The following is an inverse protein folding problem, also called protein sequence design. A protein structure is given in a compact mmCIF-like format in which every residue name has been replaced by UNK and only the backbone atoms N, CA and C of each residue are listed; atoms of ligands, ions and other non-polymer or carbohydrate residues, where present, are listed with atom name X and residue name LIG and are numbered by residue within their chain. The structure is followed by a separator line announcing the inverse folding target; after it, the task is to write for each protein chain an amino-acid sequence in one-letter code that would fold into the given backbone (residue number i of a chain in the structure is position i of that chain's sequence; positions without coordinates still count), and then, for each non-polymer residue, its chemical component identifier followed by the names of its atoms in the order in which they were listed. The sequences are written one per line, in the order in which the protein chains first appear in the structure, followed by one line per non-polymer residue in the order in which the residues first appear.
data_IF_880270459666
#
_entry.id   IF_880270459666
#
_cell.length_a   1.000
_cell.length_b   1.000
_cell.length_c   1.000
_cell.angle_alpha   90.00
_cell.angle_beta   90.00
_cell.angle_gamma   90.00
#
_symmetry.space_group_name_H-M   'P 1'
#
loop_
_entity.id
_entity.type
_entity.pdbx_description
1 polymer ?
#
# COMPACT_ATOMS: atom_id res chain seq x y z
N UNK A 1 -3.35 53.15 51.98
CA UNK A 1 -2.97 52.87 50.55
C UNK A 1 -2.30 51.44 51.23
N UNK A 2 -2.31 50.12 50.22
CA UNK A 2 -2.84 49.46 49.29
C UNK A 2 -3.34 48.68 49.41
N UNK A 3 -4.88 48.15 48.58
CA UNK A 3 -5.63 46.42 48.95
C UNK A 3 -4.61 45.58 47.69
N UNK A 4 -4.39 45.03 47.89
CA UNK A 4 -3.31 43.81 47.19
C UNK A 4 -4.66 42.70 46.32
N UNK A 5 -5.04 42.94 45.64
CA UNK A 5 -6.05 42.57 44.41
C UNK A 5 -6.09 40.57 44.50
N UNK A 6 -7.05 39.94 45.46
CA UNK A 6 -6.33 38.23 45.28
C UNK A 6 -6.47 38.11 43.72
N UNK A 7 -5.03 37.59 43.27
CA UNK A 7 -4.71 36.49 41.91
C UNK A 7 -5.83 35.18 41.79
N UNK A 8 -7.09 35.84 40.76
CA UNK A 8 -7.86 34.75 40.28
C UNK A 8 -7.38 33.77 38.93
N UNK A 9 -7.44 32.50 39.70
CA UNK A 9 -7.04 31.65 38.41
C UNK A 9 -7.57 31.15 37.56
N UNK A 10 -7.45 31.40 36.39
CA UNK A 10 -8.42 31.81 35.49
C UNK A 10 -7.80 30.14 34.07
N UNK A 11 -9.00 29.52 34.97
CA UNK A 11 -9.34 27.91 33.35
C UNK A 11 -9.81 28.19 32.48
N UNK A 12 -8.72 27.96 31.37
CA UNK A 12 -8.58 28.19 30.25
C UNK A 12 -9.20 26.79 29.53
N UNK A 13 -10.87 26.41 29.11
CA UNK A 13 -10.94 24.95 28.66
C UNK A 13 -10.46 24.99 27.25
N UNK A 14 -9.27 24.43 27.55
CA UNK A 14 -8.18 23.43 26.18
C UNK A 14 -9.21 22.29 25.34
N UNK A 15 -10.01 22.67 24.31
CA UNK A 15 -10.28 21.32 23.72
C UNK A 15 -9.06 20.13 23.55
N UNK A 16 -9.37 18.80 24.75
CA UNK A 16 -8.26 17.65 24.07
C UNK A 16 -8.20 17.24 22.90
N UNK A 17 -7.52 17.44 21.62
CA UNK A 17 -7.66 16.96 20.49
C UNK A 17 -7.18 15.73 20.35
N UNK A 18 -7.47 14.51 20.40
CA UNK A 18 -7.20 13.23 19.81
C UNK A 18 -6.44 13.35 18.46
N UNK A 19 -5.02 12.52 18.98
CA UNK A 19 -4.48 12.42 17.55
C UNK A 19 -4.73 11.74 16.64
N UNK A 20 -4.12 12.30 15.74
CA UNK A 20 -5.64 11.60 14.21
C UNK A 20 -4.20 10.29 14.05
N UNK A 21 -4.74 8.77 14.24
CA UNK A 21 -3.97 7.61 13.69
C UNK A 21 -3.31 8.00 12.73
N UNK A 22 -1.59 7.32 12.75
CA UNK A 22 -0.92 7.28 11.53
C UNK A 22 -1.98 6.14 10.37
N UNK A 23 -1.73 7.00 9.31
CA UNK A 23 -2.28 5.71 8.29
C UNK A 23 -1.16 4.60 7.78
N UNK A 24 -1.33 3.94 8.55
CA UNK A 24 -0.89 2.49 8.05
C UNK A 24 -1.06 1.83 6.81
N UNK A 25 -0.56 2.42 5.56
CA UNK A 25 -0.74 2.29 4.55
C UNK A 25 -0.43 0.95 4.34
N UNK A 26 -0.78 -0.20 3.56
CA UNK A 26 -0.88 -1.55 3.41
C UNK A 26 0.63 -1.38 2.51
N UNK A 27 1.75 -2.05 2.29
CA UNK A 27 2.68 -2.14 1.36
C UNK A 27 2.19 -3.24 0.34
N UNK A 28 2.32 -3.06 -0.72
CA UNK A 28 2.21 -3.45 -1.82
C UNK A 28 3.39 -3.31 -3.05
N UNK A 29 4.64 -3.64 -2.61
CA UNK A 29 5.68 -2.77 -3.46
C UNK A 29 5.92 -4.69 -4.34
N UNK A 30 5.89 -5.09 -3.61
CA UNK A 30 6.44 -6.69 -4.26
C UNK A 30 5.35 -7.92 -4.89
N UNK A 31 5.63 -9.12 -5.09
CA UNK A 31 4.56 -10.12 -5.61
C UNK A 31 4.12 -10.69 -4.10
N UNK A 32 4.73 -11.04 -3.22
CA UNK A 32 5.00 -11.75 -2.23
C UNK A 32 3.97 -10.61 -0.92
N UNK A 33 4.01 -9.11 -0.94
CA UNK A 33 3.54 -8.15 -0.39
C UNK A 33 1.63 -8.61 -0.87
N UNK A 34 1.33 -8.72 -2.28
CA UNK A 34 0.27 -8.57 -2.93
C UNK A 34 -0.20 -10.12 -2.35
N UNK A 35 0.85 -10.58 -2.42
CA UNK A 35 -0.30 -12.35 -2.21
C UNK A 35 -0.71 -12.69 -0.55
N UNK A 36 0.35 -12.07 0.44
CA UNK A 36 0.14 -11.67 1.66
C UNK A 36 -1.19 -11.01 1.95
N UNK A 37 -1.21 -10.14 1.16
CA UNK A 37 -2.91 -9.26 1.22
C UNK A 37 -3.88 -9.74 1.08
N UNK A 38 -4.00 -10.70 -0.02
CA UNK A 38 -4.46 -11.32 -1.03
C UNK A 38 -5.37 -12.15 0.00
N UNK A 39 -4.48 -13.13 0.76
CA UNK A 39 -4.77 -13.78 1.71
C UNK A 39 -5.32 -13.41 2.80
N UNK A 40 -4.74 -12.16 3.54
CA UNK A 40 -5.61 -11.56 4.19
C UNK A 40 -6.80 -10.76 4.48
N UNK A 41 -7.22 -10.57 3.05
CA UNK A 41 -8.54 -10.04 2.57
C UNK A 41 -9.81 -11.27 2.57
N UNK A 42 -9.20 -12.89 1.84
CA UNK A 42 -9.48 -13.67 2.30
C UNK A 42 -9.76 -14.09 3.53
N UNK A 43 -8.82 -14.62 4.30
CA UNK A 43 -9.50 -15.07 5.99
C UNK A 43 -10.28 -13.87 6.55
N UNK A 44 -10.43 -12.51 6.19
CA UNK A 44 -11.06 -11.67 6.65
C UNK A 44 -12.66 -12.05 6.39
N UNK A 45 -12.66 -11.86 4.78
CA UNK A 45 -14.14 -12.21 4.57
C UNK A 45 -14.40 -13.63 5.49
N UNK A 46 -13.90 -14.80 4.81
CA UNK A 46 -14.20 -15.67 5.81
C UNK A 46 -14.66 -16.24 7.61
N UNK A 47 -13.77 -14.74 8.04
CA UNK A 47 -14.04 -15.09 9.35
C UNK A 47 -15.01 -14.05 9.83
N UNK A 48 -15.83 -13.39 8.70
CA UNK A 48 -16.92 -12.24 9.18
C UNK A 48 -16.30 -10.98 9.24
N UNK A 49 -15.35 -10.77 9.53
CA UNK A 49 -14.50 -9.77 9.93
C UNK A 49 -14.52 -8.02 8.58
N UNK A 50 -14.66 -9.18 7.33
CA UNK A 50 -14.48 -8.34 6.36
C UNK A 50 -16.27 -8.18 5.20
N UNK A 51 -16.74 -7.11 5.58
CA UNK A 51 -18.03 -7.50 4.27
C UNK A 51 -17.99 -8.64 2.81
N UNK A 52 -18.17 -9.82 2.19
CA UNK A 52 -17.74 -9.96 1.33
C UNK A 52 -17.86 -9.44 0.06
N UNK A 53 -18.75 -8.41 -0.42
CA UNK A 53 -18.82 -7.88 -1.40
C UNK A 53 -17.90 -6.68 -1.75
N UNK A 54 -17.34 -6.06 -0.30
CA UNK A 54 -16.16 -5.00 -0.15
C UNK A 54 -14.99 -5.98 -0.19
N UNK A 55 -14.78 -7.30 0.32
CA UNK A 55 -13.42 -7.63 -0.06
C UNK A 55 -13.22 -8.59 -1.24
N UNK A 56 -14.15 -9.04 -1.99
CA UNK A 56 -14.13 -9.19 -3.47
C UNK A 56 -13.54 -8.04 -4.10
N UNK A 57 -13.74 -6.76 -4.12
CA UNK A 57 -13.45 -5.32 -4.94
C UNK A 57 -12.06 -5.42 -4.60
N UNK A 58 -11.27 -5.90 -3.20
CA UNK A 58 -10.04 -5.38 -2.68
C UNK A 58 -9.45 -6.50 -3.43
N UNK A 59 -9.74 -7.42 -3.64
CA UNK A 59 -9.30 -9.23 -3.82
C UNK A 59 -9.18 -8.75 -5.86
N UNK A 60 -9.89 -8.05 -5.93
CA UNK A 60 -10.10 -7.78 -7.91
C UNK A 60 -9.02 -6.94 -8.13
N UNK A 61 -8.68 -5.61 -7.13
CA UNK A 61 -8.09 -4.50 -7.35
C UNK A 61 -6.33 -4.71 -7.21
N UNK A 62 -6.44 -6.21 -6.18
CA UNK A 62 -5.02 -6.57 -5.66
C UNK A 62 -4.83 -7.90 -6.41
N UNK A 63 -5.63 -8.83 -7.16
CA UNK A 63 -5.37 -9.57 -8.12
C UNK A 63 -4.93 -8.67 -9.74
N UNK A 64 -5.51 -7.39 -9.95
CA UNK A 64 -4.91 -6.83 -10.76
C UNK A 64 -4.10 -5.95 -10.95
N UNK A 65 -3.55 -6.16 -10.12
CA UNK A 65 -2.03 -5.37 -9.38
C UNK A 65 -0.80 -6.87 -9.77
N UNK A 66 -1.17 -7.64 -9.14
CA UNK A 66 -0.22 -8.91 -9.53
C UNK A 66 -0.18 -9.23 -10.85
N UNK A 67 -0.96 -8.94 -11.71
CA UNK A 67 -1.53 -9.18 -13.15
C UNK A 67 -0.24 -8.31 -13.83
N UNK A 68 -0.23 -7.01 -13.57
CA UNK A 68 0.54 -5.85 -13.86
C UNK A 68 1.76 -6.79 -13.62
N UNK A 69 2.39 -6.66 -12.01
CA UNK A 69 3.62 -7.43 -12.12
C UNK A 69 4.23 -8.25 -12.77
N UNK A 70 3.66 -9.55 -13.03
CA UNK A 70 4.01 -10.50 -14.29
C UNK A 70 3.88 -9.94 -15.36
N UNK A 71 3.49 -9.55 -15.51
CA UNK A 71 3.74 -8.78 -17.56
C UNK A 71 4.82 -8.13 -17.46
N UNK A 72 5.09 -7.17 -16.22
CA UNK A 72 6.33 -6.67 -16.42
C UNK A 72 8.00 -7.24 -16.54
N UNK A 73 7.57 -8.52 -15.64
CA UNK A 73 8.75 -9.32 -14.74
C UNK A 73 8.48 -10.18 -16.84
N UNK A 74 7.62 -10.42 -17.10
CA UNK A 74 8.11 -11.39 -18.76
C UNK A 74 8.17 -10.51 -19.30
N UNK A 75 7.95 -9.23 -19.38
CA UNK A 75 8.46 -8.30 -20.20
C UNK A 75 9.94 -8.08 -19.95
N UNK A 76 10.56 -7.86 -18.90
CA UNK A 76 11.78 -7.52 -18.53
C UNK A 76 12.69 -8.52 -19.07
N UNK A 77 12.19 -9.86 -18.72
CA UNK A 77 12.76 -10.93 -19.12
C UNK A 77 12.75 -11.23 -20.65
N UNK A 78 12.14 -10.76 -21.39
CA UNK A 78 12.18 -11.12 -22.66
C UNK A 78 12.76 -10.19 -23.30
N UNK A 79 13.13 -8.89 -23.19
CA UNK A 79 14.22 -7.86 -23.41
C UNK A 79 15.33 -8.70 -23.02
N UNK A 80 15.55 -8.87 -22.01
CA UNK A 80 16.91 -9.77 -21.14
C UNK A 80 17.24 -10.72 -22.58
N UNK A 81 16.73 -11.53 -23.16
CA UNK A 81 16.72 -12.80 -24.07
C UNK A 81 16.94 -11.90 -25.34
N UNK A 82 16.26 -11.12 -25.88
CA UNK A 82 16.07 -9.94 -27.17
C UNK A 82 17.74 -9.83 -26.88
N UNK A 83 17.78 -9.00 -26.27
CA UNK A 83 19.69 -8.25 -26.37
C UNK A 83 20.39 -9.47 -25.86
N UNK A 84 20.41 -10.23 -25.62
CA UNK A 84 21.31 -11.67 -25.74
C UNK A 84 21.34 -11.90 -27.00
N UNK A 85 20.59 -12.37 -27.49
CA UNK A 85 20.14 -12.77 -28.24
C UNK A 85 20.55 -12.10 -30.06
N UNK A 86 21.09 -10.37 -30.18
CA UNK A 86 21.13 -9.30 -30.70
C UNK A 86 22.78 -9.48 -30.91
N UNK A 87 23.27 -9.87 -29.80
CA UNK A 87 25.17 -9.52 -29.79
C UNK A 87 25.34 -11.10 -30.14
N UNK A 88 24.51 -12.01 -29.97
CA UNK A 88 25.39 -13.40 -30.85
C UNK A 88 24.81 -13.44 -32.70
N UNK A 89 24.00 -12.87 -33.15
CA UNK A 89 23.94 -12.52 -34.34
C UNK A 89 25.20 -11.87 -35.08
N UNK A 90 25.73 -12.73 -36.03
CA UNK A 90 26.66 -11.71 -36.52
C UNK A 90 25.56 -10.51 -37.38
N UNK A 91 26.78 -9.08 -37.68
CA UNK A 91 26.39 -7.88 -38.28
C UNK A 91 25.62 -8.37 -39.45
N UNK A 92 24.33 -7.50 -39.83
CA UNK A 92 23.65 -8.27 -41.32
C UNK A 92 24.61 -7.03 -41.56
N UNK A 93 24.92 -7.83 -42.81
CA UNK A 93 25.82 -7.16 -44.18
C UNK A 93 24.98 -6.39 -44.66
N UNK A 94 25.12 -5.33 -45.36
CA UNK A 94 24.41 -4.16 -45.75
C UNK A 94 24.33 -4.62 -47.30
#
# INVERSE_FOLDING_TARGET
MTQSKPAELRIVAGDVVTPTPPKNRVRLHTLDDMRLELGKVYNDMRDNSLDPATGTKLAYVLGQMVRIYEVHELERRTEALERALKLQLPPKKG
#
